data_IF_842190181711
#
_entry.id   IF_842190181711
#
_cell.length_a   1.000
_cell.length_b   1.000
_cell.length_c   1.000
_cell.angle_alpha   90.00
_cell.angle_beta   90.00
_cell.angle_gamma   90.00
#
_symmetry.space_group_name_H-M   'P 1'
#
loop_
_entity.id
_entity.type
_entity.pdbx_description
1 polymer ?
#
# COMPACT_ATOMS: atom_id res chain seq x y z
N UNK A 1 -6.77 27.44 67.34
CA UNK A 1 -7.75 26.29 66.71
C UNK A 1 -7.91 26.61 65.15
N UNK A 2 -8.13 25.76 64.35
CA UNK A 2 -8.16 25.93 63.21
C UNK A 2 -8.06 24.22 62.38
N UNK A 3 -8.43 23.79 61.99
CA UNK A 3 -8.82 22.27 61.51
C UNK A 3 -7.77 21.91 60.11
N UNK A 4 -7.70 20.53 60.16
CA UNK A 4 -7.31 20.17 58.45
C UNK A 4 -8.96 19.63 58.22
N UNK A 5 -8.58 19.11 57.22
CA UNK A 5 -9.43 18.43 56.16
C UNK A 5 -9.44 18.50 54.73
N UNK A 6 -8.36 17.83 54.00
CA UNK A 6 -9.06 16.73 53.28
C UNK A 6 -9.15 17.18 51.88
N UNK A 7 -8.95 17.24 50.19
CA UNK A 7 -8.35 15.97 49.65
C UNK A 7 -9.88 16.29 48.94
N UNK A 8 -9.68 16.64 47.55
CA UNK A 8 -10.62 15.85 46.30
C UNK A 8 -9.37 15.56 45.19
N UNK A 9 -9.02 14.65 44.84
CA UNK A 9 -8.41 14.30 43.78
C UNK A 9 -9.59 14.59 42.79
N UNK A 10 -8.90 15.63 41.43
CA UNK A 10 -10.07 15.49 39.92
C UNK A 10 -9.00 15.03 39.37
N UNK A 11 -8.99 13.29 39.30
CA UNK A 11 -8.52 12.46 38.17
C UNK A 11 -9.11 13.23 37.01
N UNK A 12 -8.05 13.63 35.95
CA UNK A 12 -8.25 13.78 34.48
C UNK A 12 -8.38 12.40 34.04
N UNK A 13 -9.21 11.78 34.03
CA UNK A 13 -9.68 10.53 32.92
C UNK A 13 -10.46 10.97 31.75
N UNK A 14 -9.60 11.95 31.03
CA UNK A 14 -9.92 12.18 29.88
C UNK A 14 -9.18 11.37 28.23
N UNK A 15 -10.18 9.94 28.51
CA UNK A 15 -9.73 9.17 27.03
C UNK A 15 -9.06 9.52 26.10
N UNK A 16 -7.73 8.89 26.21
CA UNK A 16 -7.39 8.85 24.71
C UNK A 16 -8.32 7.92 23.85
N UNK A 17 -8.83 9.05 23.44
CA UNK A 17 -9.37 8.60 21.78
C UNK A 17 -7.97 7.90 20.94
N UNK A 18 -7.72 6.28 21.13
CA UNK A 18 -7.12 5.58 20.36
C UNK A 18 -8.18 5.80 19.06
N UNK A 19 -7.88 6.34 18.11
CA UNK A 19 -8.21 6.96 16.78
C UNK A 19 -7.51 5.78 16.38
N UNK A 20 -8.34 4.36 16.38
CA UNK A 20 -7.35 3.20 15.64
C UNK A 20 -7.30 3.39 13.85
N UNK A 21 -6.08 4.63 13.97
CA UNK A 21 -5.62 5.27 12.67
C UNK A 21 -5.95 3.91 11.66
N UNK A 22 -6.94 4.03 11.02
CA UNK A 22 -6.68 3.29 9.94
C UNK A 22 -5.37 3.03 9.34
N UNK A 23 -5.06 1.76 9.53
CA UNK A 23 -3.44 1.63 8.93
C UNK A 23 -3.58 2.62 7.55
N UNK A 24 -2.23 3.28 7.27
CA UNK A 24 -1.59 3.86 6.21
C UNK A 24 -1.13 3.20 5.25
N UNK A 25 -1.14 3.21 4.30
CA UNK A 25 -0.03 2.77 3.23
C UNK A 25 0.91 3.73 3.59
N UNK A 26 2.17 2.86 3.58
CA UNK A 26 3.64 3.47 4.32
C UNK A 26 4.56 3.48 2.90
N UNK A 27 5.25 4.14 2.87
CA UNK A 27 6.71 4.37 2.33
C UNK A 27 6.96 2.82 1.51
N UNK A 28 7.32 2.33 2.56
CA UNK A 28 7.41 0.94 2.57
C UNK A 28 6.31 0.13 1.23
N UNK A 29 5.46 0.30 1.03
CA UNK A 29 3.97 0.20 0.22
C UNK A 29 4.57 0.28 -0.99
N UNK A 30 5.89 1.27 -1.41
CA UNK A 30 6.08 1.42 -2.64
C UNK A 30 6.68 0.55 -3.53
N UNK A 31 6.96 0.38 -4.96
CA UNK A 31 7.07 -0.45 -5.84
C UNK A 31 6.77 -0.80 -7.19
N UNK A 32 7.09 -1.83 -7.97
CA UNK A 32 6.41 -2.62 -8.73
C UNK A 32 5.73 -3.96 -8.38
N UNK A 33 4.18 -3.73 -8.66
CA UNK A 33 3.18 -5.11 -8.74
C UNK A 33 3.04 -6.03 -10.35
N UNK A 34 2.98 -6.86 -10.09
CA UNK A 34 2.46 -7.48 -11.30
C UNK A 34 0.94 -8.86 -10.72
N UNK A 35 0.55 -8.61 -12.11
CA UNK A 35 -0.63 -9.51 -11.98
C UNK A 35 -0.27 -10.36 -12.73
N UNK A 36 -0.28 -11.95 -12.62
CA UNK A 36 -0.13 -12.96 -13.39
C UNK A 36 -1.17 -13.71 -13.71
N UNK A 37 -0.81 -14.65 -15.08
CA UNK A 37 -2.25 -15.32 -14.64
C UNK A 37 -1.78 -16.72 -13.82
N UNK A 38 -2.62 -18.10 -14.04
CA UNK A 38 -2.49 -19.12 -13.32
C UNK A 38 -0.88 -19.96 -13.53
N UNK A 39 -0.22 -19.52 -14.66
CA UNK A 39 0.69 -19.88 -14.96
C UNK A 39 1.87 -19.00 -14.66
N UNK A 40 1.89 -18.37 -14.30
CA UNK A 40 2.34 -17.13 -13.54
C UNK A 40 3.08 -15.97 -14.63
N UNK A 41 2.80 -16.18 -15.92
CA UNK A 41 2.83 -15.02 -16.80
C UNK A 41 2.64 -13.87 -16.72
N UNK A 42 3.40 -12.68 -16.72
CA UNK A 42 2.63 -11.40 -16.53
C UNK A 42 2.14 -10.76 -17.37
N UNK A 43 0.62 -10.42 -16.79
CA UNK A 43 -0.66 -10.20 -17.41
C UNK A 43 -0.54 -8.44 -17.81
N UNK A 44 0.21 -7.74 -16.42
CA UNK A 44 0.21 -6.17 -16.53
C UNK A 44 0.78 -5.99 -15.24
N UNK A 45 1.79 -4.68 -15.10
CA UNK A 45 2.43 -4.40 -14.49
C UNK A 45 2.01 -2.52 -13.70
N UNK A 46 1.97 -2.58 -12.84
CA UNK A 46 1.75 -1.66 -12.32
C UNK A 46 3.00 -0.97 -10.97
N UNK A 47 3.24 0.58 -10.86
CA UNK A 47 4.32 0.73 -9.99
C UNK A 47 3.32 1.69 -9.54
N UNK A 48 3.70 2.08 -8.36
CA UNK A 48 3.36 2.92 -7.28
C UNK A 48 4.49 3.57 -5.95
N UNK A 49 4.28 4.86 -6.50
CA UNK A 49 5.10 5.70 -5.79
C UNK A 49 4.46 6.51 -5.17
N UNK A 50 4.81 6.62 -3.80
CA UNK A 50 4.55 7.69 -3.03
C UNK A 50 5.13 9.14 -3.04
N UNK A 51 4.22 10.00 -2.82
CA UNK A 51 4.79 11.54 -2.92
C UNK A 51 4.15 11.88 -2.15
N UNK A 52 4.74 11.57 -0.80
CA UNK A 52 4.36 12.21 0.41
C UNK A 52 2.87 12.36 0.95
N UNK A 53 2.13 12.86 0.41
CA UNK A 53 0.51 13.09 1.06
C UNK A 53 -0.48 12.65 -0.45
N UNK A 54 0.17 11.73 -1.14
CA UNK A 54 -0.47 10.74 -2.35
C UNK A 54 0.04 10.26 -3.02
N UNK A 55 -0.05 8.97 -3.64
CA UNK A 55 0.79 8.31 -4.47
C UNK A 55 0.12 8.50 -6.16
N UNK A 56 1.00 8.29 -6.96
CA UNK A 56 0.77 8.10 -8.58
C UNK A 56 1.29 6.77 -9.03
N UNK A 57 0.62 6.05 -10.16
CA UNK A 57 0.72 5.28 -10.16
C UNK A 57 1.23 4.99 -11.94
N UNK A 58 1.89 4.32 -12.34
CA UNK A 58 2.48 4.07 -13.93
C UNK A 58 1.79 2.48 -14.07
N UNK A 59 1.12 2.07 -15.34
CA UNK A 59 0.76 0.91 -15.74
C UNK A 59 2.44 0.34 -16.98
N UNK A 60 2.38 -0.67 -17.08
CA UNK A 60 3.51 -1.26 -18.16
C UNK A 60 2.38 -1.73 -18.93
N UNK A 61 2.33 -1.06 -20.11
CA UNK A 61 2.63 -1.21 -21.70
C UNK A 61 3.60 -1.15 -22.86
N UNK A 62 3.72 -2.05 -23.72
CA UNK A 62 4.11 -2.35 -25.01
C UNK A 62 5.99 -2.10 -24.53
N UNK A 63 6.18 -2.78 -23.17
CA UNK A 63 7.53 -2.42 -22.40
C UNK A 63 7.74 -1.14 -21.92
N UNK A 64 6.96 -0.42 -21.95
CA UNK A 64 7.34 1.02 -21.47
C UNK A 64 6.22 1.58 -20.36
N UNK A 65 7.06 2.31 -19.56
CA UNK A 65 5.79 2.67 -18.33
C UNK A 65 5.25 4.11 -18.42
N UNK A 66 3.92 3.65 -18.72
CA UNK A 66 3.05 4.86 -18.86
C UNK A 66 2.46 5.41 -17.80
N UNK A 67 2.13 6.78 -17.34
CA UNK A 67 1.55 7.34 -16.56
C UNK A 67 -0.18 6.67 -16.57
N UNK A 68 -0.40 6.10 -15.56
CA UNK A 68 -2.05 6.12 -15.75
C UNK A 68 -3.19 7.37 -15.14
N UNK A 69 -3.97 8.26 -16.25
CA UNK A 69 -3.89 9.06 -16.46
C UNK A 69 -5.58 8.87 -15.78
N UNK A 70 -6.06 9.98 -15.39
CA UNK A 70 -7.46 9.47 -14.62
C UNK A 70 -8.19 11.32 -14.87
N UNK A 71 -9.20 11.37 -14.51
CA UNK A 71 -9.84 12.38 -15.01
C UNK A 71 -9.46 14.00 -15.09
N UNK A 72 -9.37 14.40 -16.22
CA UNK A 72 -8.79 15.46 -16.82
C UNK A 72 -8.18 15.15 -17.83
N UNK A 73 -7.30 14.02 -17.79
CA UNK A 73 -5.97 13.65 -18.41
C UNK A 73 -4.92 14.28 -17.56
N UNK A 74 -5.17 14.01 -16.46
CA UNK A 74 -4.29 14.42 -15.39
C UNK A 74 -3.35 13.44 -14.73
N UNK A 75 -2.23 12.98 -14.03
CA UNK A 75 -1.74 11.81 -13.82
C UNK A 75 -2.52 11.43 -12.40
N UNK A 76 -2.97 9.81 -12.43
CA UNK A 76 -3.52 9.67 -11.42
C UNK A 76 -3.11 9.91 -9.61
N UNK A 77 -3.62 11.16 -8.92
CA UNK A 77 -3.47 10.82 -7.59
C UNK A 77 -4.24 10.29 -6.59
N UNK A 78 -3.66 9.01 -6.13
CA UNK A 78 -4.35 7.93 -5.09
C UNK A 78 -3.81 9.06 -4.00
N UNK A 79 -5.53 9.16 -2.84
CA UNK A 79 -5.32 9.87 -1.70
C UNK A 79 -5.73 8.43 -0.73
N UNK A 80 -5.49 8.49 0.87
CA UNK A 80 -5.54 7.59 1.82
C UNK A 80 -7.39 8.11 1.83
N UNK A 81 -7.88 6.01 1.30
CA UNK A 81 -9.06 5.89 1.58
C UNK A 81 -10.23 6.34 2.74
N UNK A 82 -11.02 6.95 2.86
CA UNK A 82 -12.07 7.19 3.91
C UNK A 82 -12.67 5.62 4.06
N UNK A 83 -13.03 5.36 4.81
CA UNK A 83 -13.80 4.30 5.76
C UNK A 83 -15.12 4.02 4.42
N UNK A 84 -16.08 5.24 4.24
CA UNK A 84 -17.17 4.95 3.25
C UNK A 84 -16.31 5.16 1.72
N UNK A 85 -15.61 5.29 1.33
CA UNK A 85 -15.04 4.72 0.05
C UNK A 85 -14.80 3.52 0.08
N UNK A 86 -13.60 2.76 1.03
CA UNK A 86 -13.43 1.64 0.81
C UNK A 86 -14.69 0.61 1.13
N UNK A 87 -15.68 1.07 1.67
CA UNK A 87 -17.58 0.55 1.55
C UNK A 87 -17.83 0.57 0.71
N UNK A 88 -17.80 1.34 -0.55
CA UNK A 88 -17.93 1.50 -1.50
C UNK A 88 -16.95 0.63 -2.83
N UNK A 89 -15.90 0.63 -2.55
CA UNK A 89 -14.69 -0.25 -3.85
C UNK A 89 -15.29 -2.14 -3.49
N UNK A 90 -15.30 -2.07 -2.12
CA UNK A 90 -15.86 -3.69 -1.29
C UNK A 90 -17.19 -4.12 -1.31
N UNK A 91 -18.12 -3.20 -2.14
CA UNK A 91 -19.55 -3.30 -1.77
C UNK A 91 -20.24 -5.01 -1.98
N UNK A 92 -19.36 -5.80 -2.77
CA UNK A 92 -19.69 -7.46 -3.03
C UNK A 92 -18.93 -7.87 -2.68
N UNK A 93 -18.30 -7.59 -1.75
CA UNK A 93 -16.86 -7.99 -1.04
C UNK A 93 -17.23 -8.21 0.92
N UNK A 94 -18.56 -8.74 1.45
CA UNK A 94 -19.06 -8.45 2.67
C UNK A 94 -17.50 -9.01 3.48
N UNK A 95 -17.22 -9.88 3.56
CA UNK A 95 -16.10 -10.61 3.94
C UNK A 95 -15.40 -9.40 4.47
N UNK A 96 -14.70 -8.49 3.43
CA UNK A 96 -13.58 -7.62 3.36
C UNK A 96 -14.55 -5.99 4.28
N UNK A 97 -15.75 -5.96 3.91
CA UNK A 97 -16.43 -4.67 5.03
C UNK A 97 -16.58 -5.27 6.43
N UNK A 98 -16.32 -6.52 6.53
CA UNK A 98 -16.49 -6.93 8.30
C UNK A 98 -14.91 -6.34 9.06
N UNK A 99 -13.88 -6.91 7.90
CA UNK A 99 -12.36 -6.06 8.11
C UNK A 99 -12.31 -4.33 8.27
N UNK A 100 -12.68 -3.97 6.98
CA UNK A 100 -12.79 -2.37 7.59
C UNK A 100 -13.92 -2.46 8.21
N UNK A 101 -14.57 -2.64 8.70
CA UNK A 101 -15.38 -2.61 10.40
C UNK A 101 -14.74 -3.28 11.79
N UNK A 102 -13.48 -3.68 11.52
CA UNK A 102 -12.64 -4.21 12.61
C UNK A 102 -13.35 -5.71 13.23
N UNK A 103 -13.97 -6.05 12.82
CA UNK A 103 -14.38 -7.44 13.60
C UNK A 103 -13.65 -8.47 13.54
N UNK A 104 -12.80 -8.51 12.54
CA UNK A 104 -11.41 -9.70 12.90
C UNK A 104 -10.19 -9.02 13.41
N UNK A 105 -9.95 -9.58 14.22
CA UNK A 105 -8.57 -9.41 15.07
C UNK A 105 -7.34 -9.50 14.45
N UNK A 106 -6.52 -8.52 14.33
CA UNK A 106 -5.01 -8.76 13.46
C UNK A 106 -5.19 -8.61 12.02
N UNK A 107 -6.42 -8.00 11.63
CA UNK A 107 -6.10 -7.88 10.04
C UNK A 107 -7.08 -6.62 9.84
N UNK A 108 -6.29 -6.19 9.15
CA UNK A 108 -6.46 -4.46 8.65
C UNK A 108 -6.43 -4.08 7.11
N UNK A 109 -6.90 -3.24 6.79
CA UNK A 109 -6.92 -2.66 5.68
C UNK A 109 -7.02 -0.74 5.48
N UNK A 110 -5.87 -1.16 4.69
CA UNK A 110 -5.42 0.25 4.26
C UNK A 110 -5.69 0.40 2.56
N UNK A 111 -6.03 1.47 2.40
CA UNK A 111 -5.88 1.96 0.49
C UNK A 111 -5.56 3.46 0.47
N UNK A 112 -5.36 3.46 -0.65
CA UNK A 112 -5.24 4.97 -1.60
C UNK A 112 -6.03 4.88 -3.05
N UNK A 113 -6.91 5.52 -3.09
CA UNK A 113 -7.74 5.54 -4.32
C UNK A 113 -7.91 7.10 -5.20
N UNK A 114 -8.24 6.59 -6.15
CA UNK A 114 -9.10 7.63 -7.12
C UNK A 114 -10.65 7.43 -7.40
N UNK A 115 -11.53 7.66 -8.06
CA UNK A 115 -12.29 7.60 -8.22
C UNK A 115 -12.68 6.25 -9.15
N UNK A 116 -12.19 6.11 -9.77
CA UNK A 116 -11.86 4.84 -10.58
C UNK A 116 -11.67 3.34 -9.92
N UNK A 117 -10.42 3.20 -9.09
CA UNK A 117 -9.71 2.34 -8.58
C UNK A 117 -8.81 2.82 -7.27
N UNK A 118 -8.76 1.75 -6.33
CA UNK A 118 -8.17 1.43 -5.13
C UNK A 118 -7.18 0.85 -5.35
N UNK A 119 -5.80 1.26 -4.88
CA UNK A 119 -4.63 0.14 -4.44
C UNK A 119 -4.73 0.37 -2.96
N UNK A 120 -4.56 -1.04 -2.61
CA UNK A 120 -4.75 -1.22 -0.78
C UNK A 120 -4.20 -2.96 -0.50
N UNK A 121 -3.47 -2.50 0.76
CA UNK A 121 -2.73 -3.77 1.24
C UNK A 121 -4.06 -3.95 2.95
N UNK A 122 -4.00 -5.12 2.68
CA UNK A 122 -4.50 -6.22 3.28
C UNK A 122 -3.86 -6.87 4.21
N UNK A 123 -3.20 -6.40 5.50
CA UNK A 123 -2.59 -6.56 6.10
C UNK A 123 -2.78 -7.82 7.19
N UNK A 124 -2.12 -9.12 7.15
CA UNK A 124 -2.49 -9.91 8.06
C UNK A 124 -1.39 -10.54 9.44
N UNK A 125 -1.52 -10.76 10.82
CA UNK A 125 -0.24 -11.29 11.44
C UNK A 125 0.91 -11.48 10.59
N UNK A 126 1.20 -12.15 9.80
CA UNK A 126 1.82 -13.04 9.33
C UNK A 126 2.06 -12.62 7.63
N UNK A 127 1.49 -12.14 6.67
CA UNK A 127 1.18 -12.21 6.00
C UNK A 127 0.93 -10.99 5.29
N UNK A 128 1.43 -10.15 3.88
CA UNK A 128 0.81 -8.92 3.53
C UNK A 128 0.09 -8.79 1.89
N UNK A 129 -1.04 -9.08 1.58
CA UNK A 129 -1.56 -8.96 0.18
C UNK A 129 -1.80 -7.53 -0.49
N UNK A 130 -1.32 -7.27 -1.54
CA UNK A 130 -1.81 -6.25 -2.27
C UNK A 130 -3.02 -6.32 -3.14
N UNK A 131 -3.72 -5.31 -3.41
CA UNK A 131 -4.82 -5.56 -4.37
C UNK A 131 -5.40 -4.27 -4.70
N UNK A 132 -5.66 -4.32 -6.15
CA UNK A 132 -6.27 -3.38 -7.01
C UNK A 132 -7.90 -3.53 -7.01
N UNK A 133 -8.22 -2.52 -6.52
CA UNK A 133 -10.03 -2.90 -6.71
C UNK A 133 -10.63 -1.72 -7.27
N UNK A 134 -11.60 -2.24 -8.43
CA UNK A 134 -12.17 -1.37 -9.26
C UNK A 134 -13.47 -0.38 -8.85
N UNK A 135 -13.91 0.41 -9.32
CA UNK A 135 -15.27 1.07 -8.91
C UNK A 135 -16.58 0.25 -8.92
N UNK A 136 -16.09 -1.17 -10.24
CA UNK A 136 -17.42 -2.32 -9.95
C UNK A 136 -17.01 -3.19 -8.95
N UNK A 137 -16.34 -3.04 -7.98
CA UNK A 137 -16.60 -4.33 -7.01
C UNK A 137 -14.82 -5.41 -7.25
N UNK A 138 -14.42 -5.21 -8.60
CA UNK A 138 -13.70 -6.13 -9.08
C UNK A 138 -12.29 -6.17 -8.03
N UNK A 139 -11.95 -7.43 -7.56
CA UNK A 139 -10.65 -7.43 -7.20
C UNK A 139 -9.70 -8.27 -7.84
N UNK A 140 -8.22 -7.56 -7.44
CA UNK A 140 -7.02 -7.98 -8.64
C UNK A 140 -5.91 -8.39 -7.40
N UNK A 141 -5.73 -9.35 -7.08
CA UNK A 141 -4.20 -10.09 -6.44
C UNK A 141 -2.72 -9.12 -6.89
N UNK A 142 -2.18 -8.53 -6.55
CA UNK A 142 -1.07 -7.53 -6.50
C UNK A 142 0.04 -8.67 -6.21
N UNK A 143 1.26 -9.12 -6.92
CA UNK A 143 2.12 -9.54 -6.51
C UNK A 143 3.25 -8.87 -6.61
N UNK A 144 3.85 -8.50 -5.39
CA UNK A 144 4.95 -7.25 -4.71
C UNK A 144 6.15 -7.63 -5.68
N UNK A 145 6.84 -7.64 -7.04
CA UNK A 145 8.28 -7.44 -7.42
C UNK A 145 9.29 -6.76 -6.72
N UNK A 146 10.20 -7.50 -6.71
CA UNK A 146 11.47 -7.17 -6.15
C UNK A 146 12.60 -7.40 -7.37
N UNK A 147 12.76 -6.68 -8.17
CA UNK A 147 13.59 -7.21 -9.25
C UNK A 147 15.30 -7.55 -8.48
N UNK A 148 15.53 -8.89 -8.62
CA UNK A 148 16.89 -9.51 -8.03
C UNK A 148 17.89 -8.62 -8.17
N UNK A 149 18.54 -8.37 -6.96
CA UNK A 149 19.77 -7.23 -7.42
C UNK A 149 20.68 -8.04 -8.15
N UNK A 150 20.74 -7.69 -9.73
CA UNK A 150 22.09 -8.15 -10.57
C UNK A 150 23.32 -8.49 -9.48
N UNK A 151 23.25 -10.06 -9.51
CA UNK A 151 24.49 -10.66 -9.42
C UNK A 151 25.62 -9.55 -9.90
N UNK A 152 26.64 -8.11 -8.90
CA UNK A 152 28.02 -7.68 -9.60
C UNK A 152 28.69 -8.72 -10.02
N UNK A 153 28.53 -8.08 -11.36
CA UNK A 153 29.56 -8.82 -12.77
C UNK A 153 31.09 -8.51 -12.03
N UNK A 154 31.53 -9.81 -11.63
CA UNK A 154 33.03 -9.35 -10.70
C UNK A 154 33.65 -8.59 -12.06
N UNK A 155 34.54 -7.39 -11.93
CA UNK A 155 35.14 -6.61 -12.72
C UNK A 155 36.07 -7.12 -13.36
N UNK A 156 36.40 -7.20 -14.47
CA UNK A 156 37.44 -8.18 -15.04
C UNK A 156 38.76 -7.43 -14.74
N UNK A 157 39.22 -9.11 -14.09
CA UNK A 157 40.78 -8.71 -13.93
C UNK A 157 41.78 -8.47 -14.57
N UNK A 158 42.57 -7.26 -15.08
CA UNK A 158 43.46 -6.78 -16.14
C UNK A 158 44.40 -7.68 -15.82
N UNK A 159 44.45 -8.46 -16.71
CA UNK A 159 45.85 -9.15 -16.58
C UNK A 159 47.33 -7.92 -16.92
N UNK A 160 48.01 -7.80 -16.37
CA UNK A 160 49.24 -7.12 -16.38
C UNK A 160 49.54 -7.93 -17.50
N UNK A 161 50.16 -6.99 -19.00
CA UNK A 161 50.85 -7.48 -20.06
C UNK A 161 52.61 -7.76 -19.12
N UNK A 162 52.91 -8.57 -19.10
CA UNK A 162 54.16 -8.32 -18.67
C UNK A 162 54.77 -8.35 -20.11
N UNK A 163 55.66 -7.40 -20.28
CA UNK A 163 56.39 -6.87 -20.96
C UNK A 163 57.89 -7.32 -20.90
N UNK A 164 58.01 -8.57 -21.41
CA UNK A 164 60.13 -9.46 -21.14
C UNK A 164 60.47 -8.54 -22.32
N UNK A 165 61.52 -7.90 -21.74
CA UNK A 165 62.75 -7.74 -22.79
C UNK A 165 64.28 -7.54 -21.74
#
# INVERSE_FOLDING_TARGET
MKKYSAVIFTAILGVICTTTASAKLESADQGIYIVTDKDNNVLVGYRFTSMGKYWTTDILQNNQWNNVVCTQNKPCRLTTSSKATMKRFFAKHPDVINVIDKKFSGLSLSCADVKEFAFCKLSEPKNTTYLLVNKDSAVTVLNKYQPQTQQSVPAPVQQKKDEGK
#
